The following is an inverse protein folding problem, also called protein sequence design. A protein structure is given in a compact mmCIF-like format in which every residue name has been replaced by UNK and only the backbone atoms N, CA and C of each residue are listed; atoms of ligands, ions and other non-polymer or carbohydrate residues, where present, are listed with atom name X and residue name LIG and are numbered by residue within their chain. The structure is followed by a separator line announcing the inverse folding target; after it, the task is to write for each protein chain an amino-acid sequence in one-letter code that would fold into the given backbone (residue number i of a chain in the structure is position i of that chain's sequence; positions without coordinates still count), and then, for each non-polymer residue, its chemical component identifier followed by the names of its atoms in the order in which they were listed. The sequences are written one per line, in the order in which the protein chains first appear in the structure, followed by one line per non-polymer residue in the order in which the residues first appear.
data_IF_054171792244
#
_entry.id   IF_054171792244
#
_cell.length_a   1.000
_cell.length_b   1.000
_cell.length_c   1.000
_cell.angle_alpha   90.00
_cell.angle_beta   90.00
_cell.angle_gamma   90.00
#
_symmetry.space_group_name_H-M   'P 1'
#
loop_
_entity.id
_entity.type
_entity.pdbx_description
1 polymer ?
#
# COMPACT_ATOMS: atom_id res chain seq x y z
N UNK A 1 5.67 44.72 35.48
CA UNK A 1 4.18 44.55 35.51
C UNK A 1 3.83 43.31 35.92
N UNK A 2 2.88 43.04 36.71
CA UNK A 2 2.77 41.69 37.55
C UNK A 2 2.03 40.97 36.63
N UNK A 3 2.79 39.55 36.73
CA UNK A 3 2.19 38.11 38.10
C UNK A 3 0.95 38.06 37.88
N UNK A 4 1.11 36.54 37.04
CA UNK A 4 -0.18 35.43 37.98
C UNK A 4 0.09 33.63 37.35
N UNK A 5 0.69 33.39 37.91
CA UNK A 5 0.52 32.02 38.29
C UNK A 5 -1.25 31.57 38.48
N UNK A 6 -2.09 30.07 38.10
CA UNK A 6 -2.69 29.71 38.61
C UNK A 6 -2.34 28.47 38.91
N UNK A 7 -2.30 27.97 40.64
CA UNK A 7 -2.43 26.91 40.77
C UNK A 7 -3.75 26.80 40.88
N UNK A 8 -4.14 25.35 40.75
CA UNK A 8 -5.16 24.63 40.85
C UNK A 8 -5.29 23.47 41.35
N UNK A 9 -4.77 23.72 42.97
CA UNK A 9 -5.26 22.13 44.00
C UNK A 9 -6.55 21.99 43.80
N UNK A 10 -7.01 20.55 43.71
CA UNK A 10 -8.26 19.83 44.15
C UNK A 10 -8.38 18.76 44.51
N UNK A 11 -8.41 18.57 45.88
CA UNK A 11 -7.87 16.75 46.71
C UNK A 11 -9.56 16.54 47.62
N UNK A 12 -9.90 15.19 47.41
CA UNK A 12 -10.72 14.68 48.73
C UNK A 12 -11.40 13.70 47.55
N UNK A 13 -11.33 12.32 47.62
CA UNK A 13 -11.85 11.00 48.43
C UNK A 13 -13.20 11.22 48.66
N UNK A 14 -13.35 10.11 48.61
CA UNK A 14 -14.76 9.11 48.97
C UNK A 14 -14.43 7.29 48.80
N UNK A 15 -14.05 7.06 49.93
CA UNK A 15 -13.76 5.57 50.32
C UNK A 15 -14.95 4.52 49.81
N UNK A 16 -14.98 3.55 49.29
CA UNK A 16 -16.21 2.49 49.12
C UNK A 16 -15.59 1.29 49.46
N UNK A 17 -15.76 0.70 50.75
CA UNK A 17 -15.28 -0.84 51.05
C UNK A 17 -16.55 -1.20 50.53
N UNK A 18 -16.68 -2.30 49.41
CA UNK A 18 -17.39 -3.40 49.37
C UNK A 18 -16.64 -4.95 49.64
N UNK A 19 -16.39 -5.49 50.84
CA UNK A 19 -16.42 -6.97 50.50
C UNK A 19 -18.03 -7.94 50.16
N UNK A 20 -17.32 -8.75 48.94
CA UNK A 20 -18.13 -9.99 48.63
C UNK A 20 -17.62 -10.94 49.08
N UNK A 21 -17.85 -11.80 49.51
CA UNK A 21 -17.50 -13.55 49.76
C UNK A 21 -18.45 -13.97 49.60
N UNK A 22 -19.18 -14.51 49.10
CA UNK A 22 -20.36 -16.00 48.38
C UNK A 22 -19.49 -16.32 46.91
N UNK A 23 -18.77 -17.55 47.01
CA UNK A 23 -19.40 -18.69 46.24
C UNK A 23 -18.81 -18.63 44.60
N UNK A 24 -17.65 -19.48 44.96
CA UNK A 24 -17.21 -21.09 43.98
C UNK A 24 -17.90 -21.57 43.61
N UNK A 25 -18.99 -21.77 42.25
CA UNK A 25 -19.54 -22.38 41.67
C UNK A 25 -18.66 -22.98 40.72
N UNK A 26 -17.69 -24.11 41.09
CA UNK A 26 -17.25 -25.06 40.18
C UNK A 26 -17.79 -25.86 39.06
N UNK A 27 -18.46 -25.01 38.00
CA UNK A 27 -19.32 -25.21 36.77
C UNK A 27 -17.90 -25.62 35.88
N UNK A 28 -16.83 -26.79 35.84
CA UNK A 28 -16.18 -27.25 34.81
C UNK A 28 -16.90 -27.46 33.58
N UNK A 29 -17.22 -25.85 32.87
CA UNK A 29 -17.99 -26.31 31.32
C UNK A 29 -16.51 -27.32 30.78
N UNK A 30 -16.73 -28.15 30.74
CA UNK A 30 -15.70 -29.45 30.22
C UNK A 30 -16.08 -28.75 28.23
N UNK A 31 -14.72 -27.91 28.45
CA UNK A 31 -15.07 -27.19 26.95
C UNK A 31 -14.54 -28.46 25.86
N UNK A 32 -15.65 -28.59 25.15
CA UNK A 32 -15.40 -29.39 24.29
C UNK A 32 -13.79 -29.78 23.42
N UNK A 33 -12.72 -30.83 24.17
CA UNK A 33 -11.80 -30.69 23.47
C UNK A 33 -12.22 -31.05 21.36
N UNK A 34 -12.14 -29.80 20.83
CA UNK A 34 -12.10 -29.66 19.36
C UNK A 34 -11.24 -30.50 19.28
N UNK A 35 -11.31 -31.53 18.95
CA UNK A 35 -10.20 -32.54 17.69
C UNK A 35 -9.52 -31.36 16.62
N UNK A 36 -8.31 -32.02 17.37
CA UNK A 36 -7.34 -30.66 16.06
C UNK A 36 -8.12 -30.08 14.50
N UNK A 37 -8.24 -29.08 14.42
CA UNK A 37 -9.24 -28.94 13.08
C UNK A 37 -8.14 -29.48 12.20
N UNK A 38 -8.38 -30.16 11.35
CA UNK A 38 -7.20 -30.68 10.25
C UNK A 38 -6.96 -28.66 9.41
N UNK A 39 -5.59 -28.41 9.81
CA UNK A 39 -5.62 -27.27 9.19
C UNK A 39 -6.36 -27.15 7.52
N UNK A 40 -7.25 -26.45 7.34
CA UNK A 40 -7.84 -25.90 6.48
C UNK A 40 -6.59 -25.83 4.76
N UNK A 41 -6.26 -26.72 4.42
CA UNK A 41 -5.44 -26.60 3.35
C UNK A 41 -5.78 -24.88 2.09
N UNK A 42 -4.78 -24.09 3.05
CA UNK A 42 -5.05 -22.65 2.08
C UNK A 42 -4.48 -23.05 0.82
N UNK A 43 -5.40 -22.40 -0.04
CA UNK A 43 -5.35 -22.45 -1.49
C UNK A 43 -3.43 -22.38 -2.38
N UNK A 44 -3.30 -22.97 -2.19
CA UNK A 44 -1.74 -22.98 -2.94
C UNK A 44 -1.88 -21.64 -3.55
N UNK A 45 -0.48 -20.62 -3.31
CA UNK A 45 -0.50 -19.47 -3.51
C UNK A 45 0.25 -19.95 -4.91
N UNK A 46 -0.48 -19.10 -6.32
CA UNK A 46 0.23 -19.05 -7.25
C UNK A 46 1.25 -18.52 -7.35
N UNK A 47 2.79 -19.45 -7.95
CA UNK A 47 3.71 -19.35 -8.49
C UNK A 47 4.09 -18.30 -9.12
N UNK A 48 5.56 -16.82 -9.32
CA UNK A 48 5.64 -16.45 -10.32
C UNK A 48 5.26 -16.98 -11.92
N UNK A 49 5.93 -17.55 -12.20
CA UNK A 49 5.99 -18.30 -13.53
C UNK A 49 4.67 -18.52 -14.15
N UNK A 50 3.36 -18.93 -13.05
CA UNK A 50 2.54 -19.16 -13.12
C UNK A 50 1.74 -17.71 -13.78
N UNK A 51 1.55 -16.64 -12.76
CA UNK A 51 1.22 -15.40 -13.37
C UNK A 51 1.88 -15.12 -13.95
N UNK A 52 3.29 -15.06 -14.79
CA UNK A 52 3.81 -14.51 -15.82
C UNK A 52 3.17 -15.15 -17.29
N UNK A 53 3.29 -16.69 -17.44
CA UNK A 53 2.45 -17.06 -18.14
C UNK A 53 1.29 -17.47 -18.77
N UNK A 54 0.44 -17.04 -17.70
CA UNK A 54 -0.84 -17.23 -17.60
C UNK A 54 -1.36 -16.09 -18.25
N UNK A 55 -2.93 -16.52 -18.38
CA UNK A 55 -3.99 -15.48 -19.04
C UNK A 55 -4.17 -14.26 -18.22
N UNK A 56 -3.67 -13.16 -18.99
CA UNK A 56 -3.64 -11.89 -18.49
C UNK A 56 -4.61 -11.17 -18.93
N UNK A 57 -5.89 -10.26 -17.78
CA UNK A 57 -6.77 -9.47 -18.35
C UNK A 57 -6.30 -7.80 -18.52
N UNK A 58 -6.81 -7.15 -19.42
CA UNK A 58 -6.90 -6.14 -18.99
C UNK A 58 -8.07 -4.94 -18.13
N UNK A 59 -7.54 -4.53 -17.22
CA UNK A 59 -8.42 -3.54 -16.01
C UNK A 59 -8.72 -2.49 -17.34
N UNK A 60 -9.66 -1.50 -17.24
CA UNK A 60 -9.88 -0.23 -16.86
C UNK A 60 -9.25 0.36 -15.78
N UNK A 61 -8.56 1.45 -15.54
CA UNK A 61 -8.17 2.13 -14.21
C UNK A 61 -9.07 3.15 -13.91
N UNK A 62 -10.70 3.22 -14.16
CA UNK A 62 -11.64 4.18 -13.83
C UNK A 62 -11.25 5.60 -13.13
N UNK A 63 -10.27 6.06 -12.57
CA UNK A 63 -9.84 7.22 -11.99
C UNK A 63 -8.96 7.77 -13.12
N UNK A 64 -8.90 7.66 -13.92
CA UNK A 64 -7.94 7.72 -15.32
C UNK A 64 -8.11 7.13 -16.24
N UNK A 65 -7.27 7.78 -17.56
CA UNK A 65 -7.69 7.33 -18.94
C UNK A 65 -6.21 6.27 -19.00
N UNK A 66 -6.55 5.36 -18.39
CA UNK A 66 -5.14 4.36 -18.50
C UNK A 66 -6.29 2.79 -18.74
N UNK A 67 -5.50 2.13 -18.94
CA UNK A 67 -5.56 0.78 -19.02
C UNK A 67 -4.36 -0.27 -18.34
N UNK A 68 -4.64 -1.34 -17.91
CA UNK A 68 -2.86 -2.39 -17.29
C UNK A 68 -3.59 -3.49 -17.31
N UNK A 69 -2.56 -4.27 -17.73
CA UNK A 69 -2.89 -5.81 -18.02
C UNK A 69 -2.25 -6.60 -16.97
N UNK A 70 -3.36 -7.32 -16.19
CA UNK A 70 -2.76 -7.77 -14.69
C UNK A 70 -2.95 -9.40 -15.02
N UNK A 71 -2.73 -10.57 -14.45
CA UNK A 71 -2.77 -11.65 -14.19
C UNK A 71 -4.33 -11.80 -13.54
N UNK A 72 -4.93 -13.24 -14.09
CA UNK A 72 -6.14 -13.54 -13.47
C UNK A 72 -6.20 -13.39 -11.95
N UNK A 73 -7.63 -12.77 -11.69
CA UNK A 73 -7.44 -12.87 -10.00
C UNK A 73 -7.17 -11.32 -9.21
N UNK A 74 -6.64 -10.28 -10.60
CA UNK A 74 -6.60 -9.01 -10.24
C UNK A 74 -8.16 -8.30 -10.52
N UNK A 75 -8.21 -7.38 -8.81
CA UNK A 75 -9.75 -7.11 -8.88
C UNK A 75 -9.78 -5.58 -8.80
N UNK A 76 -10.69 -4.55 -9.41
CA UNK A 76 -10.59 -3.18 -9.22
C UNK A 76 -11.35 -2.93 -8.34
N UNK A 77 -11.07 -2.12 -7.20
CA UNK A 77 -12.52 -1.91 -5.88
C UNK A 77 -12.00 -0.79 -5.35
N UNK A 78 -13.25 -0.51 -4.84
CA UNK A 78 -13.08 0.84 -4.06
C UNK A 78 -12.88 0.82 -2.44
N UNK A 79 -12.03 1.48 -1.80
CA UNK A 79 -11.51 0.97 -0.30
C UNK A 79 -11.33 2.66 0.27
N UNK A 80 -12.32 3.30 1.30
CA UNK A 80 -12.33 4.37 1.89
C UNK A 80 -12.13 5.44 1.16
N UNK A 81 -13.22 5.40 -0.50
CA UNK A 81 -12.59 6.57 -1.35
C UNK A 81 -11.37 6.17 -2.52
N UNK A 82 -11.07 5.59 -2.35
CA UNK A 82 -9.72 5.26 -3.13
C UNK A 82 -9.88 4.31 -4.09
N UNK A 83 -9.22 4.10 -5.02
CA UNK A 83 -9.57 3.38 -6.21
C UNK A 83 -8.34 2.38 -5.97
N UNK A 84 -8.50 1.08 -5.88
CA UNK A 84 -7.20 0.03 -5.20
C UNK A 84 -7.36 -0.92 -6.37
N UNK A 85 -6.53 -1.27 -7.20
CA UNK A 85 -6.29 -2.50 -7.93
C UNK A 85 -5.51 -3.57 -7.06
N UNK A 86 -6.15 -4.53 -6.54
CA UNK A 86 -5.58 -5.75 -5.55
C UNK A 86 -5.86 -6.99 -6.67
N UNK A 87 -4.28 -8.31 -6.43
CA UNK A 87 -4.29 -9.20 -6.19
C UNK A 87 -3.55 -10.11 -6.11
N UNK A 88 -3.09 -11.79 -6.55
CA UNK A 88 -2.53 -12.36 -5.89
C UNK A 88 -1.21 -12.41 -6.11
N UNK A 89 0.38 -12.32 -5.60
CA UNK A 89 1.76 -12.61 -5.65
C UNK A 89 1.86 -13.65 -5.17
N UNK A 90 2.94 -14.27 -5.74
CA UNK A 90 3.68 -15.52 -4.91
C UNK A 90 3.75 -15.15 -3.37
N UNK A 91 3.89 -13.93 -2.87
CA UNK A 91 4.39 -14.02 -1.70
C UNK A 91 2.85 -13.34 -0.66
N UNK A 92 2.35 -12.61 -1.65
CA UNK A 92 0.99 -12.03 -0.88
C UNK A 92 0.00 -11.72 -1.54
N UNK A 93 -0.31 -10.43 -1.15
CA UNK A 93 -1.60 -9.78 -2.05
C UNK A 93 -0.68 -8.35 -2.32
N UNK A 94 -0.78 -8.09 -4.05
CA UNK A 94 -0.28 -6.71 -3.71
C UNK A 94 -1.64 -5.80 -4.46
N UNK A 95 -1.16 -4.77 -3.77
CA UNK A 95 -2.52 -3.50 -3.87
C UNK A 95 -1.59 -2.07 -4.66
N UNK A 96 -2.30 -1.94 -5.76
CA UNK A 96 -2.17 -0.59 -6.21
C UNK A 96 -3.66 0.44 -6.57
N UNK A 97 -2.99 1.66 -5.39
CA UNK A 97 -3.41 2.91 -5.42
C UNK A 97 -3.59 3.89 -6.74
N UNK A 98 -4.74 3.67 -7.04
CA UNK A 98 -5.09 4.75 -8.13
C UNK A 98 -5.26 6.17 -7.83
N UNK A 99 -4.90 7.35 -8.44
CA UNK A 99 -5.01 8.84 -8.13
C UNK A 99 -4.84 9.89 -9.11
N UNK A 100 -6.07 10.59 -9.11
CA UNK A 100 -6.17 11.96 -10.65
C UNK A 100 -6.12 13.30 -9.04
N UNK A 101 -5.00 14.13 -9.61
CA UNK A 101 -5.59 15.11 -9.23
C UNK A 101 -4.75 16.43 -10.57
N UNK A 102 -5.46 17.78 -10.31
CA UNK A 102 -5.19 18.44 -11.56
C UNK A 102 -4.07 19.67 -10.97
N UNK A 103 -3.18 20.00 -11.19
CA UNK A 103 -1.98 21.21 -11.12
C UNK A 103 -2.24 22.26 -12.27
N UNK A 104 -2.23 23.56 -11.51
CA UNK A 104 -2.85 24.56 -12.00
C UNK A 104 -1.68 25.10 -12.85
N UNK A 105 -0.64 24.31 -13.64
CA UNK A 105 0.22 25.39 -13.85
C UNK A 105 1.05 24.25 -15.20
N UNK A 106 1.50 25.19 -16.40
CA UNK A 106 1.86 24.69 -17.67
C UNK A 106 3.81 24.15 -17.60
N UNK A 107 4.06 24.25 -16.18
CA UNK A 107 5.36 23.36 -15.88
C UNK A 107 5.31 22.71 -14.69
N UNK A 108 4.65 22.19 -14.25
CA UNK A 108 4.20 21.08 -12.72
C UNK A 108 5.14 19.83 -12.93
N UNK A 109 4.80 19.58 -14.11
CA UNK A 109 5.57 17.87 -14.65
C UNK A 109 6.95 18.12 -14.75
N UNK A 110 7.85 19.76 -15.34
CA UNK A 110 8.84 19.66 -15.08
C UNK A 110 9.69 20.09 -13.35
N UNK A 111 8.65 20.72 -12.84
CA UNK A 111 9.42 20.54 -11.25
C UNK A 111 8.89 19.25 -10.50
N UNK A 112 8.01 18.27 -10.81
CA UNK A 112 8.19 17.20 -10.26
C UNK A 112 9.17 16.22 -10.37
N UNK A 113 9.51 16.26 -11.98
CA UNK A 113 10.85 15.36 -12.84
C UNK A 113 11.84 15.76 -11.90
N UNK A 114 12.12 16.98 -12.13
CA UNK A 114 13.39 17.63 -11.27
C UNK A 114 13.22 16.96 -9.96
N UNK A 115 12.31 17.34 -9.17
CA UNK A 115 12.70 17.27 -8.03
C UNK A 115 12.82 15.85 -7.88
N UNK A 116 12.05 14.81 -8.49
CA UNK A 116 12.34 13.79 -8.16
C UNK A 116 13.96 13.01 -8.86
N UNK A 117 14.37 13.61 -9.81
CA UNK A 117 15.50 13.14 -10.41
C UNK A 117 17.00 13.73 -8.86
N UNK A 118 16.92 14.60 -8.47
CA UNK A 118 17.17 15.19 -7.01
C UNK A 118 17.41 14.69 -6.40
N UNK A 119 16.21 14.02 -5.89
CA UNK A 119 15.92 12.95 -4.94
C UNK A 119 16.62 11.62 -4.79
N UNK A 120 16.74 11.22 -5.99
CA UNK A 120 17.32 9.92 -5.93
C UNK A 120 18.67 10.43 -6.23
N UNK A 121 19.09 11.55 -6.76
CA UNK A 121 20.82 11.56 -7.02
C UNK A 121 21.41 11.99 -5.62
N UNK A 122 20.41 12.55 -4.68
CA UNK A 122 21.05 12.88 -3.19
C UNK A 122 20.89 11.20 -1.76
N UNK A 123 19.92 10.28 -2.61
CA UNK A 123 20.17 9.07 -1.70
C UNK A 123 20.45 7.59 -2.78
N UNK A 124 21.45 7.54 -3.74
CA UNK A 124 21.45 6.81 -4.76
C UNK A 124 21.38 5.07 -3.63
N UNK A 125 21.28 4.44 -4.56
CA UNK A 125 21.05 2.86 -4.07
C UNK A 125 20.34 2.28 -5.20
N UNK A 126 20.46 0.53 -4.98
CA UNK A 126 19.96 -0.58 -5.64
C UNK A 126 18.71 -0.12 -5.91
N UNK A 127 18.23 0.20 -5.00
CA UNK A 127 16.30 0.78 -4.97
C UNK A 127 15.70 1.69 -5.38
N UNK A 128 16.76 2.84 -5.64
CA UNK A 128 16.64 4.19 -5.69
C UNK A 128 16.51 4.34 -7.62
N UNK A 129 15.17 4.65 -7.57
CA UNK A 129 15.07 5.06 -9.30
C UNK A 129 14.07 6.54 -9.19
N UNK A 130 14.78 7.53 -10.10
CA UNK A 130 13.54 8.49 -10.96
C UNK A 130 13.96 8.24 -12.63
N UNK A 131 12.80 7.79 -12.95
CA UNK A 131 13.08 7.83 -14.75
C UNK A 131 12.18 8.28 -15.58
N UNK A 132 12.62 9.14 -16.43
CA UNK A 132 11.11 9.80 -17.35
C UNK A 132 11.32 8.97 -18.85
N UNK A 133 10.29 8.44 -18.90
CA UNK A 133 9.87 7.82 -20.43
C UNK A 133 8.77 9.04 -21.11
N UNK A 134 8.86 9.11 -22.40
CA UNK A 134 7.94 9.26 -22.94
C UNK A 134 7.01 7.89 -23.90
N UNK A 135 5.28 8.45 -23.26
CA UNK A 135 4.70 7.19 -23.83
C UNK A 135 3.24 7.47 -24.21
N UNK A 136 3.29 7.33 -25.65
CA UNK A 136 1.80 7.94 -26.48
C UNK A 136 1.64 9.46 -26.64
N UNK A 137 2.94 10.05 -26.40
CA UNK A 137 3.17 11.40 -26.27
C UNK A 137 3.32 12.04 -25.15
N UNK A 138 2.69 11.63 -24.11
CA UNK A 138 2.88 11.66 -22.55
C UNK A 138 4.28 11.48 -21.69
N UNK A 139 4.65 12.34 -20.83
CA UNK A 139 5.79 11.99 -19.69
C UNK A 139 5.33 11.20 -19.08
N UNK A 140 5.97 9.84 -18.91
CA UNK A 140 5.72 9.03 -17.35
C UNK A 140 7.04 9.41 -16.79
N UNK A 141 6.90 9.53 -15.08
CA UNK A 141 7.86 9.48 -14.08
C UNK A 141 7.73 7.98 -13.38
N UNK A 142 8.92 7.53 -13.18
CA UNK A 142 8.69 6.33 -12.64
C UNK A 142 9.50 6.40 -11.12
N UNK A 143 8.98 6.28 -9.95
CA UNK A 143 10.01 6.17 -8.91
C UNK A 143 10.12 5.61 -8.20
N UNK A 144 11.30 5.30 -7.61
CA UNK A 144 11.60 3.81 -6.99
C UNK A 144 12.58 4.16 -5.64
N UNK A 145 12.02 4.13 -4.42
CA UNK A 145 12.89 4.67 -3.16
C UNK A 145 12.84 3.01 -1.82
N UNK A 146 13.71 2.89 -1.44
CA UNK A 146 13.33 2.33 -0.08
C UNK A 146 13.27 3.01 0.81
N UNK A 147 12.31 2.91 1.74
CA UNK A 147 11.95 4.14 3.42
C UNK A 147 12.98 3.50 4.28
N UNK A 148 12.79 3.55 5.57
CA UNK A 148 13.34 3.55 7.05
C UNK A 148 12.83 2.12 6.92
N UNK A 149 13.40 1.09 7.84
CA UNK A 149 13.22 0.30 8.47
C UNK A 149 12.41 1.03 9.92
N UNK A 150 11.32 -0.12 9.90
CA UNK A 150 10.10 0.15 10.63
C UNK A 150 10.39 -1.07 11.42
N UNK A 151 10.10 -0.98 12.75
CA UNK A 151 9.84 -2.06 13.69
C UNK A 151 8.57 -2.42 13.63
N UNK A 152 8.17 -3.89 13.05
CA UNK A 152 6.78 -4.13 12.88
C UNK A 152 6.45 -5.49 13.92
N UNK A 153 4.86 -5.09 15.38
CA UNK A 153 5.01 -6.16 16.14
C UNK A 153 4.46 -7.29 15.51
N UNK A 154 5.24 -8.50 15.62
CA UNK A 154 5.14 -9.73 15.53
C UNK A 154 5.10 -10.77 16.14
N UNK A 155 4.14 -12.04 16.43
CA UNK A 155 4.31 -12.76 17.08
C UNK A 155 4.63 -13.84 16.81
N UNK A 156 5.82 -14.57 17.22
CA UNK A 156 6.72 -16.06 17.00
C UNK A 156 5.62 -17.07 16.99
N UNK A 157 6.57 -18.08 16.77
CA UNK A 157 5.51 -19.65 17.16
C UNK A 157 5.32 -20.17 18.37
N UNK A 158 6.09 -19.19 19.44
CA UNK A 158 5.87 -19.28 20.99
C UNK A 158 4.41 -18.61 21.12
N UNK A 159 3.94 -17.78 20.56
CA UNK A 159 3.09 -16.82 20.98
C UNK A 159 3.82 -15.47 21.64
N UNK A 160 5.23 -15.22 21.38
CA UNK A 160 5.47 -14.01 22.22
C UNK A 160 5.63 -13.02 21.52
N UNK A 161 5.86 -11.92 21.70
CA UNK A 161 5.95 -10.43 21.08
C UNK A 161 7.09 -10.05 20.52
N UNK A 162 7.66 -10.69 19.53
CA UNK A 162 8.74 -10.02 19.30
C UNK A 162 8.46 -8.81 18.13
N UNK A 163 9.87 -8.04 17.41
CA UNK A 163 10.15 -7.00 16.94
C UNK A 163 10.78 -7.41 16.09
N UNK A 164 9.39 -7.34 14.49
CA UNK A 164 10.27 -7.65 13.63
C UNK A 164 10.10 -6.60 12.90
N UNK A 165 11.28 -6.45 12.00
CA UNK A 165 11.91 -5.21 11.01
C UNK A 165 11.37 -5.26 9.49
N UNK A 166 10.03 -4.33 9.17
CA UNK A 166 9.83 -3.98 8.01
C UNK A 166 10.21 -2.99 7.29
N UNK A 167 10.78 -3.11 6.24
CA UNK A 167 11.56 -2.32 5.32
C UNK A 167 10.42 -1.77 3.89
N UNK A 168 9.66 -0.61 4.14
CA UNK A 168 8.78 -0.37 3.22
C UNK A 168 9.86 0.19 1.70
N UNK A 169 8.69 -0.32 0.58
CA UNK A 169 9.66 0.00 -1.02
C UNK A 169 8.32 1.06 -1.67
N UNK A 170 8.97 2.79 -1.66
CA UNK A 170 8.05 3.00 -2.89
C UNK A 170 8.34 2.95 -3.72
N UNK A 171 7.32 2.47 -4.19
CA UNK A 171 7.07 2.46 -5.72
C UNK A 171 5.88 3.10 -6.68
N UNK A 172 6.11 3.82 -7.48
CA UNK A 172 4.87 4.76 -7.95
C UNK A 172 5.16 5.39 -9.54
N UNK A 173 4.09 5.29 -9.81
CA UNK A 173 4.33 5.93 -11.77
C UNK A 173 3.28 7.34 -11.66
N UNK A 174 4.09 8.33 -12.24
CA UNK A 174 3.39 9.85 -12.45
C UNK A 174 3.10 9.81 -13.87
N UNK A 175 2.04 10.18 -14.31
CA UNK A 175 1.76 10.41 -15.30
C UNK A 175 1.58 11.80 -15.48
N UNK A 176 1.56 12.23 -17.44
CA UNK A 176 1.55 13.76 -17.01
C UNK A 176 -0.08 13.80 -18.04
N UNK A 177 -1.14 13.94 -17.87
CA UNK A 177 -2.17 14.02 -19.34
C UNK A 177 -2.46 15.60 -18.92
N UNK A 178 -2.11 16.10 -20.22
CA UNK A 178 -2.60 17.72 -20.85
C UNK A 178 -4.35 17.73 -20.54
N UNK A 179 -4.70 18.42 -19.68
CA UNK A 179 -5.84 18.84 -19.03
C UNK A 179 -6.25 20.27 -19.87
N UNK A 180 -7.18 20.45 -20.88
CA UNK A 180 -6.87 21.45 -21.33
C UNK A 180 -5.72 22.81 -21.10
N UNK A 181 -5.78 23.65 -20.05
CA UNK A 181 -5.03 24.69 -19.32
C UNK A 181 -4.56 24.09 -18.52
N UNK A 182 -4.40 22.87 -18.02
CA UNK A 182 -4.25 22.30 -16.80
C UNK A 182 -3.51 20.90 -17.17
N UNK A 183 -2.38 20.20 -16.29
CA UNK A 183 -2.31 19.20 -16.10
C UNK A 183 -2.85 18.32 -15.46
N UNK A 184 -3.13 17.48 -15.71
CA UNK A 184 -3.62 16.34 -14.61
C UNK A 184 -2.40 15.37 -14.88
N UNK A 185 -2.04 15.09 -13.07
CA UNK A 185 -1.49 14.52 -12.45
C UNK A 185 -1.98 12.64 -12.35
N UNK A 186 -1.74 12.15 -12.66
CA UNK A 186 -2.47 10.35 -12.80
C UNK A 186 -1.22 9.54 -11.96
N UNK A 187 -1.52 9.05 -10.89
CA UNK A 187 -0.46 8.77 -10.30
C UNK A 187 -1.23 7.29 -9.60
N UNK A 188 -0.10 6.10 -9.89
CA UNK A 188 -0.46 4.67 -9.76
C UNK A 188 1.05 4.06 -9.25
N UNK A 189 0.49 3.84 -7.24
CA UNK A 189 1.42 3.50 -6.41
C UNK A 189 0.93 2.13 -5.58
N UNK A 190 2.20 1.60 -5.20
CA UNK A 190 2.03 0.40 -4.52
C UNK A 190 1.78 0.55 -3.15
N UNK A 191 0.31 -0.01 -2.69
CA UNK A 191 0.23 0.35 -0.82
C UNK A 191 0.89 -0.47 -0.39
N UNK A 192 1.59 -0.23 0.46
CA UNK A 192 2.24 -0.93 1.42
C UNK A 192 3.19 -2.01 1.51
N UNK A 193 3.67 -2.01 -0.26
CA UNK A 193 5.03 -2.74 -0.73
C UNK A 193 6.22 -2.86 0.20
N UNK A 194 6.75 -4.32 0.72
CA UNK A 194 7.93 -4.49 1.45
C UNK A 194 8.84 -4.58 0.46
N UNK A 195 10.19 -4.45 0.91
CA UNK A 195 11.57 -4.54 0.25
C UNK A 195 11.53 -6.01 0.00
N UNK A 196 11.31 -6.80 0.84
CA UNK A 196 10.99 -8.34 0.55
C UNK A 196 10.04 -8.57 -0.43
N UNK A 197 8.81 -8.33 -0.27
CA UNK A 197 7.76 -8.57 -1.34
C UNK A 197 8.25 -8.12 -2.83
N UNK A 198 9.06 -7.16 -2.59
CA UNK A 198 9.18 -6.52 -4.00
C UNK A 198 10.47 -7.10 -4.51
N UNK A 199 11.44 -7.65 -4.04
CA UNK A 199 12.59 -8.51 -4.26
C UNK A 199 12.48 -9.86 -4.77
N UNK A 200 10.87 -10.60 -4.35
CA UNK A 200 10.95 -11.57 -4.64
C UNK A 200 9.50 -11.83 -5.92
N UNK A 201 8.80 -10.82 -6.18
CA UNK A 201 8.05 -10.58 -6.65
C UNK A 201 8.39 -9.57 -7.92
N UNK A 202 9.68 -9.12 -7.75
CA UNK A 202 9.90 -7.69 -8.68
C UNK A 202 9.28 -8.44 -10.28
N UNK A 203 9.82 -9.25 -10.72
CA UNK A 203 9.75 -9.55 -12.50
C UNK A 203 7.95 -9.34 -12.60
N UNK A 204 7.35 -9.69 -12.06
CA UNK A 204 5.56 -9.60 -12.11
C UNK A 204 5.70 -8.42 -11.72
N UNK A 205 5.60 -7.72 -10.82
CA UNK A 205 4.85 -6.10 -10.58
C UNK A 205 5.99 -5.58 -11.31
N UNK A 206 6.59 -5.31 -12.17
CA UNK A 206 7.50 -4.42 -13.67
C UNK A 206 6.53 -5.16 -14.47
N UNK A 207 6.30 -6.18 -14.37
CA UNK A 207 5.37 -6.49 -16.29
C UNK A 207 3.88 -5.99 -15.89
N UNK A 208 3.49 -5.73 -14.64
CA UNK A 208 2.57 -4.82 -14.48
C UNK A 208 2.45 -3.65 -14.69
N UNK A 209 3.27 -2.94 -13.92
CA UNK A 209 3.61 -1.66 -14.66
C UNK A 209 3.81 -1.00 -15.31
N UNK A 210 4.80 -1.99 -16.62
CA UNK A 210 5.27 -1.74 -17.75
C UNK A 210 3.92 -1.49 -18.76
N UNK A 211 2.83 -2.72 -18.69
CA UNK A 211 1.56 -2.63 -19.16
C UNK A 211 0.86 -1.47 -19.23
N UNK A 212 0.97 -0.91 -18.20
CA UNK A 212 0.49 0.66 -18.38
C UNK A 212 0.09 1.23 -19.60
N UNK A 213 -1.09 1.61 -20.43
CA UNK A 213 -1.45 2.12 -21.76
C UNK A 213 -2.58 3.24 -21.43
N UNK A 214 -2.39 4.11 -22.21
CA UNK A 214 -3.11 5.75 -22.38
C UNK A 214 -4.24 5.48 -23.27
N UNK A 215 -5.93 5.33 -22.32
CA UNK A 215 -6.73 5.10 -23.81
C UNK A 215 -7.18 6.57 -23.00
N UNK A 216 -7.09 7.55 -24.30
CA UNK A 216 -8.39 8.54 -24.01
C UNK A 216 -10.15 8.37 -23.59
N UNK A 217 -10.32 7.32 -24.21
CA UNK A 217 -11.62 6.89 -23.85
C UNK A 217 -12.62 6.56 -23.01
N UNK A 218 -10.94 6.29 -21.77
CA UNK A 218 -11.41 5.56 -20.77
C UNK A 218 -12.09 6.09 -20.20
N UNK A 219 -11.65 7.54 -20.14
CA UNK A 219 -12.42 8.31 -18.95
C UNK A 219 -13.86 9.22 -18.82
N UNK A 220 -14.63 8.60 -19.83
CA UNK A 220 -15.90 8.67 -20.28
C UNK A 220 -16.83 8.22 -19.66
N UNK A 221 -16.66 7.37 -19.02
CA UNK A 221 -17.84 6.16 -18.92
C UNK A 221 -17.45 6.43 -16.94
#
# INVERSE_FOLDING_TARGET
MRVRLFLGAGAMVIIGLGISLVGCDDRRNLVPVIAPQAAATQPARPTTQELLQGESTRVALKAIPFWISVPRGWELKSQAGVIVLEGPTPTGIAQLGIGRHLAPIAQHDERLIEGAKREAAAKPGPYTLADVRDSGGLKVLETRSVGKTLPMPAIDNLGNKIADTTTRMDWKTIVFVPDGRDVAVCEIHFIDLTREQYDQDKELLTKIMSSLQYDPRASNN
#
